data_IF_428034374220
#
_entry.id   IF_428034374220
#
_cell.length_a   1.000
_cell.length_b   1.000
_cell.length_c   1.000
_cell.angle_alpha   90.00
_cell.angle_beta   90.00
_cell.angle_gamma   90.00
#
_symmetry.space_group_name_H-M   'P 1'
#
loop_
_entity.id
_entity.type
_entity.pdbx_description
1 polymer ?
#
# COMPACT_ATOMS: atom_id res chain seq x y z
N UNK A 1 -8.05 3.29 -16.71
CA UNK A 1 -7.22 2.81 -15.52
C UNK A 1 -5.46 3.52 -16.38
N UNK A 2 -5.56 2.97 -17.44
CA UNK A 2 -4.34 3.33 -18.67
C UNK A 2 -4.20 4.44 -19.03
N UNK A 3 -5.45 5.35 -18.97
CA UNK A 3 -5.19 6.72 -19.66
C UNK A 3 -4.67 7.35 -18.54
N UNK A 4 -4.59 7.50 -17.12
CA UNK A 4 -4.28 8.25 -16.19
C UNK A 4 -2.34 7.60 -15.95
N UNK A 5 -2.45 6.44 -16.67
CA UNK A 5 -0.82 5.93 -16.14
C UNK A 5 0.64 7.00 -15.94
N UNK A 6 0.55 7.60 -17.51
CA UNK A 6 1.39 8.46 -17.47
C UNK A 6 1.68 9.53 -16.13
N UNK A 7 0.20 10.05 -16.09
CA UNK A 7 0.25 11.48 -15.22
C UNK A 7 -0.14 11.27 -13.70
N UNK A 8 -0.13 9.78 -13.17
CA UNK A 8 -0.88 9.49 -12.02
C UNK A 8 -0.42 8.27 -11.00
N UNK A 9 0.73 7.54 -12.07
CA UNK A 9 1.85 6.86 -10.98
C UNK A 9 3.05 7.30 -11.37
N UNK A 10 4.01 7.03 -10.45
CA UNK A 10 5.39 7.74 -9.77
C UNK A 10 6.38 6.58 -9.64
N UNK A 11 7.29 6.57 -9.47
CA UNK A 11 8.47 5.60 -8.50
C UNK A 11 8.96 6.02 -7.35
N UNK A 12 9.05 5.45 -6.61
CA UNK A 12 9.90 5.69 -4.87
C UNK A 12 10.75 7.00 -5.11
N UNK A 13 11.63 6.82 -5.73
CA UNK A 13 12.73 8.31 -6.09
C UNK A 13 11.96 8.93 -6.26
N UNK A 14 11.03 9.63 -7.04
CA UNK A 14 10.13 10.19 -7.49
C UNK A 14 9.46 10.89 -6.07
N UNK A 15 8.45 10.11 -5.53
CA UNK A 15 7.98 10.07 -4.28
C UNK A 15 8.88 11.12 -3.22
N UNK A 16 9.77 10.09 -3.11
CA UNK A 16 11.20 10.88 -1.94
C UNK A 16 11.56 12.44 -2.57
N UNK A 17 11.61 12.36 -4.02
CA UNK A 17 12.12 13.80 -3.88
C UNK A 17 10.62 14.75 -3.78
N UNK A 18 9.83 14.56 -3.98
CA UNK A 18 8.41 15.18 -3.79
C UNK A 18 8.30 15.38 -2.41
N UNK A 19 8.47 14.57 -1.34
CA UNK A 19 8.17 14.90 0.07
C UNK A 19 9.42 16.13 0.21
N UNK A 20 10.66 15.89 -0.62
CA UNK A 20 11.62 16.41 -0.19
C UNK A 20 11.30 17.85 -0.60
N UNK A 21 10.77 18.36 -1.73
CA UNK A 21 10.28 19.47 -2.24
C UNK A 21 9.07 20.22 -2.21
N UNK A 22 8.02 19.22 -1.05
CA UNK A 22 6.80 19.72 -0.42
C UNK A 22 5.75 20.11 -1.76
N UNK A 23 5.98 18.82 -2.68
CA UNK A 23 5.41 18.61 -4.18
C UNK A 23 4.03 17.59 -4.15
N UNK A 24 4.19 16.70 -2.85
CA UNK A 24 2.89 16.08 -2.84
C UNK A 24 1.84 16.02 -3.34
N UNK A 25 0.93 15.34 -3.77
CA UNK A 25 -0.59 15.61 -4.68
C UNK A 25 -1.12 15.59 -3.20
N UNK A 26 -2.23 15.80 -3.40
CA UNK A 26 -3.52 16.10 -1.78
C UNK A 26 -3.42 14.59 -1.34
N UNK A 27 -3.39 13.35 -2.35
CA UNK A 27 -3.31 12.08 -2.00
C UNK A 27 -2.47 11.65 -2.94
N UNK A 28 -1.67 10.86 -2.10
CA UNK A 28 -0.78 10.11 -2.15
C UNK A 28 -0.74 8.45 -1.93
N UNK A 29 -0.72 7.64 -2.85
CA UNK A 29 -0.69 5.75 -2.49
C UNK A 29 0.47 5.14 -2.57
N UNK A 30 1.00 4.77 -1.67
CA UNK A 30 2.54 3.91 -1.97
C UNK A 30 1.98 2.79 -2.10
N UNK A 31 2.46 2.07 -2.98
CA UNK A 31 2.26 0.44 -3.22
C UNK A 31 3.26 -0.27 -3.19
N UNK A 32 3.74 -1.15 -1.88
CA UNK A 32 4.98 -1.97 -1.77
C UNK A 32 5.54 -2.77 -3.10
N UNK A 33 7.02 -3.15 -3.34
CA UNK A 33 7.12 -4.57 -3.96
C UNK A 33 6.93 -5.89 -3.59
N UNK A 34 6.03 -6.23 -4.02
CA UNK A 34 5.45 -7.86 -3.69
C UNK A 34 6.15 -8.90 -5.10
N UNK A 35 6.79 -8.37 -6.05
CA UNK A 35 7.49 -9.39 -7.25
C UNK A 35 9.03 -9.32 -6.82
N UNK A 36 9.37 -8.31 -6.49
CA UNK A 36 11.21 -8.25 -6.85
C UNK A 36 11.67 -7.43 -5.42
N UNK A 37 12.41 -8.07 -5.14
CA UNK A 37 13.24 -6.91 -3.52
C UNK A 37 11.49 -6.82 -2.88
N UNK A 38 11.27 -7.27 -2.52
CA UNK A 38 9.51 -7.31 -2.05
C UNK A 38 10.27 -6.73 -1.03
N UNK A 39 9.80 -6.07 -0.49
CA UNK A 39 9.53 -4.79 1.16
C UNK A 39 7.42 -4.79 1.22
N UNK A 40 7.03 -5.84 0.99
CA UNK A 40 5.84 -5.71 1.23
C UNK A 40 5.97 -6.50 3.30
N UNK A 41 4.65 -6.94 3.67
CA UNK A 41 4.89 -7.30 4.85
C UNK A 41 3.53 -8.35 4.86
N UNK A 42 3.88 -9.10 3.51
CA UNK A 42 2.96 -10.28 3.72
C UNK A 42 3.78 -11.23 4.58
N UNK A 43 3.31 -12.29 5.19
CA UNK A 43 3.98 -13.27 6.32
C UNK A 43 5.25 -13.70 5.53
N UNK A 44 5.84 -14.71 5.66
CA UNK A 44 6.79 -15.51 4.96
C UNK A 44 6.05 -17.12 5.14
N UNK A 45 5.75 -17.10 3.73
CA UNK A 45 5.32 -18.16 3.55
C UNK A 45 6.12 -19.75 4.19
N UNK A 46 5.51 -20.12 4.85
CA UNK A 46 6.41 -21.61 5.02
C UNK A 46 6.08 -22.63 3.65
N UNK A 47 7.80 -22.12 2.88
CA UNK A 47 8.06 -23.28 2.01
C UNK A 47 7.52 -24.65 1.99
N UNK A 48 6.25 -25.15 2.15
CA UNK A 48 5.56 -26.55 2.40
C UNK A 48 6.42 -27.23 0.89
N UNK A 49 6.66 -28.58 0.78
CA UNK A 49 7.20 -28.52 0.10
C UNK A 49 6.75 -29.01 -1.87
N UNK A 50 5.52 -28.10 -1.87
CA UNK A 50 4.82 -28.77 -3.01
C UNK A 50 3.59 -27.41 -3.72
N UNK A 51 3.22 -26.36 -2.09
CA UNK A 51 2.97 -25.43 -2.98
C UNK A 51 3.75 -24.12 -2.82
N UNK A 52 3.64 -23.74 -4.32
CA UNK A 52 4.26 -22.53 -4.76
C UNK A 52 3.34 -21.09 -4.55
N UNK A 53 3.76 -21.10 -3.18
CA UNK A 53 2.91 -19.58 -2.66
C UNK A 53 3.97 -19.08 -2.70
N UNK A 54 3.88 -17.95 -3.39
CA UNK A 54 4.56 -16.50 -2.92
C UNK A 54 5.91 -16.40 -3.17
N UNK A 55 6.48 -14.75 -3.54
CA UNK A 55 8.08 -14.76 -3.42
C UNK A 55 8.05 -15.07 -1.76
N UNK A 56 9.67 -14.77 -1.96
CA UNK A 56 9.98 -14.97 -0.79
C UNK A 56 9.90 -13.31 -0.46
N UNK A 57 9.42 -13.27 0.85
CA UNK A 57 8.97 -11.81 1.52
C UNK A 57 9.79 -11.90 3.55
N UNK A 58 10.11 -11.08 3.78
CA UNK A 58 10.19 -10.80 5.06
C UNK A 58 9.54 -9.33 4.96
N UNK A 59 9.00 -9.78 6.56
CA UNK A 59 8.01 -8.39 7.15
C UNK A 59 8.82 -7.07 7.64
N UNK A 60 10.33 -7.66 8.15
CA UNK A 60 11.30 -6.49 8.20
C UNK A 60 11.59 -5.65 6.72
N UNK A 61 11.70 -6.10 5.37
CA UNK A 61 11.54 -4.91 4.29
C UNK A 61 10.52 -4.19 4.51
N UNK A 62 9.06 -4.50 4.90
CA UNK A 62 7.85 -3.53 5.17
C UNK A 62 8.18 -2.49 6.40
N UNK A 63 8.74 -3.02 7.26
CA UNK A 63 8.96 -2.13 8.50
C UNK A 63 10.18 -1.39 8.03
N UNK A 64 11.31 -1.38 7.57
CA UNK A 64 12.19 -0.79 6.45
C UNK A 64 11.55 0.58 5.80
N UNK A 65 10.67 0.28 5.09
CA UNK A 65 9.59 0.70 3.68
C UNK A 65 8.81 1.81 4.35
N UNK A 66 8.42 1.15 5.73
CA UNK A 66 7.05 1.95 6.26
C UNK A 66 8.19 3.09 7.54
N UNK A 67 9.47 2.88 7.95
CA UNK A 67 10.66 3.56 8.53
C UNK A 67 10.86 4.66 7.27
N UNK A 68 11.28 4.59 6.32
CA UNK A 68 11.79 4.98 5.24
C UNK A 68 10.92 6.25 5.08
N UNK A 69 9.96 5.98 4.67
CA UNK A 69 8.53 6.87 4.36
C UNK A 69 8.05 7.24 5.87
N UNK A 70 8.31 7.37 6.76
CA UNK A 70 8.04 7.91 7.81
C UNK A 70 9.73 8.62 8.00
N UNK A 71 10.21 8.65 7.89
CA UNK A 71 11.34 9.76 8.03
C UNK A 71 11.33 10.43 7.30
N UNK A 72 11.23 10.17 5.83
CA UNK A 72 10.93 11.33 5.02
C UNK A 72 10.35 12.75 5.24
N UNK A 73 8.98 12.03 5.57
CA UNK A 73 7.54 13.05 5.88
C UNK A 73 8.21 13.72 6.90
N UNK A 74 8.81 12.85 8.03
CA UNK A 74 9.50 13.93 9.07
C UNK A 74 10.07 14.76 9.18
N UNK A 75 11.13 14.60 8.08
CA UNK A 75 12.33 15.77 8.05
C UNK A 75 11.71 16.41 6.45
N UNK A 76 10.50 16.67 6.11
CA UNK A 76 10.22 17.45 5.38
C UNK A 76 9.74 19.00 6.03
N UNK A 77 10.16 19.81 5.59
CA UNK A 77 10.45 21.10 6.31
C UNK A 77 10.30 22.61 5.23
N UNK A 78 9.60 22.30 4.21
CA UNK A 78 9.30 22.80 2.99
C UNK A 78 8.32 24.26 3.53
N UNK A 79 8.58 25.29 3.28
CA UNK A 79 7.45 26.09 4.20
C UNK A 79 6.62 26.39 3.14
N UNK A 80 5.99 26.16 1.82
CA UNK A 80 5.32 25.96 0.61
C UNK A 80 4.66 24.58 0.12
N UNK A 81 3.77 24.47 0.49
CA UNK A 81 3.15 22.67 -0.14
C UNK A 81 3.18 21.87 0.93
N UNK A 82 3.64 20.84 0.15
CA UNK A 82 3.59 19.52 1.54
C UNK A 82 4.84 19.56 2.16
N UNK A 83 4.35 19.00 3.41
CA UNK A 83 5.54 19.33 4.47
C UNK A 83 5.21 18.04 6.08
N UNK A 84 5.91 18.19 7.07
CA UNK A 84 6.13 16.88 8.57
C UNK A 84 4.43 18.15 9.08
N UNK A 85 4.46 19.09 8.99
CA UNK A 85 2.83 19.34 9.48
C UNK A 85 1.56 19.50 8.80
N UNK A 86 1.54 19.46 7.92
CA UNK A 86 0.45 19.24 7.12
C UNK A 86 0.33 18.06 5.81
N UNK A 87 0.68 16.96 6.55
CA UNK A 87 0.98 15.49 6.13
C UNK A 87 -0.08 14.84 7.04
N UNK A 88 -0.69 13.90 6.92
CA UNK A 88 -0.85 12.95 7.44
C UNK A 88 -0.71 11.88 6.42
N UNK A 89 -0.16 10.71 7.58
CA UNK A 89 0.20 9.54 6.48
C UNK A 89 0.05 8.35 7.19
N UNK A 90 -0.30 7.76 6.70
CA UNK A 90 -1.44 6.13 7.22
C UNK A 90 -0.82 5.27 6.58
N UNK A 91 -0.68 3.76 7.67
CA UNK A 91 -0.17 2.94 7.56
C UNK A 91 -0.98 1.84 7.81
N UNK A 92 -1.35 1.15 6.92
CA UNK A 92 -2.32 -0.05 6.93
C UNK A 92 -2.18 -0.96 5.89
N UNK A 93 -3.40 -1.94 6.23
CA UNK A 93 -2.73 -3.39 5.57
C UNK A 93 -4.30 -3.33 4.62
N UNK A 94 -4.29 -4.07 3.50
CA UNK A 94 -5.25 -4.36 2.66
C UNK A 94 -6.42 -5.26 3.10
N UNK A 95 -5.65 -6.32 3.91
CA UNK A 95 -6.19 -7.65 4.44
C UNK A 95 -5.32 -8.20 5.50
N UNK A 96 -5.44 -9.23 6.41
CA UNK A 96 -4.96 -9.53 7.57
C UNK A 96 -3.47 -10.60 7.32
N UNK A 97 -3.68 -11.03 6.29
CA UNK A 97 -2.24 -11.72 5.87
C UNK A 97 -2.52 -12.99 6.15
N UNK A 98 -3.65 -14.00 6.24
CA UNK A 98 -3.69 -14.91 7.06
C UNK A 98 -3.60 -15.18 8.93
N UNK A 99 -3.30 -13.80 8.81
CA UNK A 99 -3.17 -13.37 10.61
C UNK A 99 -4.45 -14.01 11.59
N UNK A 100 -4.46 -15.09 12.89
CA UNK A 100 -5.55 -15.11 13.56
C UNK A 100 -5.87 -13.86 14.28
N UNK A 101 -7.23 -13.41 14.15
CA UNK A 101 -7.60 -12.54 15.27
C UNK A 101 -8.86 -13.57 16.42
N UNK A 102 -8.84 -12.83 17.43
CA UNK A 102 -9.72 -13.10 18.24
C UNK A 102 -10.88 -12.30 18.38
N UNK A 103 -10.91 -11.09 17.52
CA UNK A 103 -12.14 -10.69 17.71
C UNK A 103 -13.25 -11.24 16.34
N UNK A 104 -14.32 -11.60 16.48
CA UNK A 104 -15.23 -12.04 14.97
C UNK A 104 -15.75 -10.71 14.32
N UNK A 105 -15.44 -10.36 12.81
CA UNK A 105 -16.16 -9.68 12.38
C UNK A 105 -17.29 -9.06 12.38
N UNK A 106 -17.67 -7.47 12.54
CA UNK A 106 -18.69 -7.21 12.78
C UNK A 106 -19.46 -6.69 11.28
N UNK A 107 -20.60 -6.80 11.58
CA UNK A 107 -21.89 -6.22 10.34
C UNK A 107 -21.34 -5.32 9.92
N UNK A 108 -21.54 -4.63 8.93
CA UNK A 108 -21.34 -3.43 7.89
C UNK A 108 -22.77 -2.61 6.79
N UNK A 109 -22.76 -1.92 6.88
CA UNK A 109 -23.36 -1.39 5.68
C UNK A 109 -23.11 -1.90 4.70
N UNK A 110 -23.66 -2.23 3.84
CA UNK A 110 -23.54 -2.52 2.48
C UNK A 110 -22.63 -2.04 1.24
N UNK A 111 -22.11 -2.05 0.06
CA UNK A 111 -22.06 -1.11 -0.83
C UNK A 111 -23.30 -0.35 -1.51
N UNK A 112 -23.87 -1.89 -1.37
CA UNK A 112 -25.03 -0.70 -2.35
C UNK A 112 -26.57 -1.06 -1.48
N UNK A 113 -27.67 -0.58 -2.20
CA UNK A 113 -29.03 -1.01 -1.79
C UNK A 113 -30.12 -0.84 -2.65
N UNK A 114 -30.59 -1.88 -2.88
CA UNK A 114 -30.27 -3.59 -2.97
C UNK A 114 -28.94 -3.96 -3.38
N UNK A 115 -28.79 -4.57 -2.00
CA UNK A 115 -27.00 -5.55 -2.19
C UNK A 115 -27.35 -6.74 -3.27
N UNK A 116 -27.06 -7.03 -4.71
CA UNK A 116 -26.95 -7.74 -5.33
C UNK A 116 -25.97 -9.29 -4.08
N UNK A 117 -26.12 -10.44 -4.39
CA UNK A 117 -25.85 -11.62 -3.89
C UNK A 117 -24.15 -11.66 -4.75
N UNK A 118 -23.19 -11.48 -3.75
CA UNK A 118 -21.86 -11.78 -4.76
C UNK A 118 -21.90 -13.25 -4.59
N UNK A 119 -20.05 -13.92 -4.77
CA UNK A 119 -20.06 -15.25 -5.19
C UNK A 119 -20.23 -15.69 -3.49
N UNK A 120 -20.37 -16.92 -3.55
CA UNK A 120 -20.55 -17.91 -2.72
C UNK A 120 -21.90 -17.67 -1.64
N UNK A 121 -22.75 -17.06 -2.38
CA UNK A 121 -24.24 -16.01 -1.49
C UNK A 121 -23.58 -14.86 -0.09
N UNK A 122 -22.29 -14.39 -0.51
CA UNK A 122 -21.65 -13.36 -0.09
C UNK A 122 -22.53 -12.29 -0.50
N UNK A 123 -22.91 -11.38 0.85
CA UNK A 123 -23.48 -10.16 0.55
C UNK A 123 -23.19 -8.81 1.30
N UNK A 124 -22.10 -8.80 1.47
CA UNK A 124 -20.65 -7.94 1.87
C UNK A 124 -20.90 -7.13 3.17
N UNK A 125 -22.10 -7.42 3.72
CA UNK A 125 -22.88 -7.53 5.19
C UNK A 125 -21.89 -7.12 6.43
N UNK A 126 -20.58 -7.63 5.94
CA UNK A 126 -19.94 -7.93 7.09
C UNK A 126 -18.76 -7.11 7.00
N UNK A 127 -17.64 -6.53 7.96
CA UNK A 127 -16.37 -6.46 7.70
C UNK A 127 -15.28 -7.73 7.64
N UNK A 128 -14.11 -7.31 7.20
CA UNK A 128 -12.69 -8.71 6.88
C UNK A 128 -12.15 -8.61 9.16
N UNK A 129 -11.39 -9.50 9.00
CA UNK A 129 -10.44 -9.52 10.13
C UNK A 129 -9.63 -8.22 10.07
N UNK A 130 -9.60 -8.12 11.11
CA UNK A 130 -9.00 -6.36 11.84
C UNK A 130 -7.79 -6.96 11.29
N UNK A 131 -7.00 -5.58 10.85
CA UNK A 131 -5.87 -5.31 10.95
C UNK A 131 -5.61 -3.94 11.35
N UNK A 132 -3.38 -3.91 11.49
CA UNK A 132 -3.11 -2.80 12.20
C UNK A 132 -3.31 -1.40 11.55
N UNK A 133 -3.57 -0.87 12.03
CA UNK A 133 -3.51 0.64 11.71
C UNK A 133 -2.65 2.07 12.44
N UNK A 134 -1.62 2.32 11.35
CA UNK A 134 -0.61 3.46 12.30
C UNK A 134 -1.36 4.98 11.70
N UNK A 135 -1.54 5.88 12.55
CA UNK A 135 -2.12 7.22 11.81
C UNK A 135 -0.81 8.39 12.06
N UNK A 136 -0.17 9.18 11.94
CA UNK A 136 0.83 9.66 11.68
C UNK A 136 0.69 11.01 11.25
N UNK A 137 0.08 12.27 12.19
CA UNK A 137 0.42 13.75 11.90
C UNK A 137 1.07 14.40 13.01
N UNK A 138 1.36 15.29 12.43
CA UNK A 138 1.48 16.92 13.40
C UNK A 138 0.40 17.45 14.14
N UNK A 139 -0.40 17.04 14.49
CA UNK A 139 -2.16 17.16 14.84
C UNK A 139 -2.38 16.19 15.49
N UNK A 140 -2.02 14.87 15.75
CA UNK A 140 -2.20 13.62 16.45
C UNK A 140 -1.55 13.38 17.93
N UNK A 141 -2.33 13.74 18.79
CA UNK A 141 -1.67 13.31 20.29
C UNK A 141 -0.95 12.13 19.90
N UNK A 142 0.25 12.15 20.93
CA UNK A 142 1.33 11.26 20.80
C UNK A 142 0.76 9.93 21.95
N UNK A 143 0.63 8.99 21.03
CA UNK A 143 0.10 7.50 21.79
C UNK A 143 -0.89 7.11 21.92
N UNK A 144 -2.05 7.97 21.39
CA UNK A 144 -3.09 8.08 21.47
C UNK A 144 -3.73 6.79 20.60
N UNK A 145 -4.66 6.20 21.50
CA UNK A 145 -5.55 4.88 20.43
C UNK A 145 -6.90 5.31 20.10
N UNK A 146 -7.54 4.99 18.72
CA UNK A 146 -8.82 5.24 18.38
C UNK A 146 -9.48 3.94 18.72
N UNK A 147 -10.50 3.35 19.73
CA UNK A 147 -10.96 2.42 19.33
C UNK A 147 -12.24 1.81 19.36
N UNK A 148 -13.09 2.87 18.05
CA UNK A 148 -13.77 2.90 17.42
C UNK A 148 -13.53 1.94 16.24
N UNK A 149 -14.68 1.09 15.48
CA UNK A 149 -14.57 0.23 14.48
C UNK A 149 -14.53 1.30 13.33
N UNK A 150 -13.18 1.16 12.83
CA UNK A 150 -13.18 1.81 11.49
C UNK A 150 -12.30 0.78 10.25
N UNK A 151 -13.33 0.93 9.04
CA UNK A 151 -12.47 0.28 7.77
C UNK A 151 -12.18 1.11 6.85
N UNK A 152 -11.57 0.35 5.63
CA UNK A 152 -10.81 0.65 4.44
C UNK A 152 -12.02 2.17 3.98
N UNK A 153 -13.24 2.01 3.95
CA UNK A 153 -13.76 3.38 3.47
C UNK A 153 -13.84 4.71 4.18
N UNK A 154 -12.76 4.57 5.46
CA UNK A 154 -12.74 5.67 6.06
C UNK A 154 -11.77 6.61 5.25
N UNK A 155 -11.08 5.95 4.82
CA UNK A 155 -9.90 6.62 3.95
C UNK A 155 -10.72 7.40 2.56
N UNK A 156 -11.56 6.49 1.27
CA UNK A 156 -12.69 7.13 1.06
C UNK A 156 -13.07 8.37 1.28
N UNK A 157 -14.00 8.20 2.65
CA UNK A 157 -14.48 9.11 3.15
C UNK A 157 -14.27 10.46 3.79
N UNK A 158 -12.65 10.12 3.99
CA UNK A 158 -12.23 11.36 4.76
C UNK A 158 -12.07 12.18 3.34
N UNK A 159 -11.53 11.94 2.44
CA UNK A 159 -10.86 12.34 0.55
C UNK A 159 -12.56 12.88 0.58
N UNK A 160 -13.36 12.46 -0.02
CA UNK A 160 -15.01 12.73 0.08
C UNK A 160 -15.15 13.65 0.95
N UNK A 161 -14.98 13.74 2.38
CA UNK A 161 -15.72 14.59 3.43
C UNK A 161 -14.45 16.42 2.99
N UNK A 162 -12.87 16.16 3.06
CA UNK A 162 -11.68 17.35 2.67
C UNK A 162 -12.62 17.71 1.43
N UNK A 163 -12.46 17.14 0.24
CA UNK A 163 -12.31 17.88 -0.96
C UNK A 163 -14.00 17.86 -1.78
N UNK A 164 -14.67 17.88 -1.03
CA UNK A 164 -16.60 17.77 -1.17
C UNK A 164 -16.87 17.07 -2.75
N UNK A 165 -16.16 15.44 -2.26
CA UNK A 165 -16.27 15.03 -3.61
C UNK A 165 -17.82 14.05 -3.20
N UNK A 166 -18.36 13.53 -4.15
CA UNK A 166 -19.66 12.67 -4.11
C UNK A 166 -18.93 10.85 -3.07
N UNK A 167 -19.49 10.28 -2.43
CA UNK A 167 -19.14 9.00 -1.84
C UNK A 167 -19.30 8.31 -3.34
N UNK A 168 -18.72 7.10 -3.57
CA UNK A 168 -18.11 5.76 -4.13
C UNK A 168 -19.62 4.99 -4.19
N UNK A 169 -19.87 4.62 -2.90
CA UNK A 169 -20.58 3.28 -2.67
C UNK A 169 -21.49 4.08 -1.10
N UNK A 170 -22.32 3.02 -0.76
CA UNK A 170 -22.99 3.36 0.68
C UNK A 170 -22.28 2.97 1.79
N UNK A 171 -21.06 1.70 1.34
CA UNK A 171 -20.35 1.96 2.56
C UNK A 171 -19.16 3.21 3.20
N UNK A 172 -18.98 3.47 2.18
CA UNK A 172 -17.82 4.74 2.09
C UNK A 172 -18.63 5.96 2.40
N UNK A 173 -19.80 6.05 2.30
CA UNK A 173 -20.80 7.08 2.40
C UNK A 173 -21.05 7.07 3.75
N UNK A 174 -21.47 5.80 4.91
CA UNK A 174 -21.78 6.02 6.09
C UNK A 174 -20.36 5.57 6.59
N UNK A 175 -19.16 5.33 6.27
CA UNK A 175 -18.30 4.74 6.90
C UNK A 175 -17.37 6.04 7.99
N UNK A 176 -17.11 5.89 9.06
CA UNK A 176 -16.54 6.64 9.59
C UNK A 176 -15.20 7.65 8.87
N UNK A 177 -15.13 8.72 9.17
CA UNK A 177 -13.76 9.17 9.18
C UNK A 177 -12.74 9.43 9.36
N UNK A 178 -11.54 9.72 8.92
CA UNK A 178 -10.17 9.36 10.01
C UNK A 178 -9.99 11.40 10.78
N UNK A 179 -10.87 11.82 11.11
CA UNK A 179 -10.92 13.14 11.88
C UNK A 179 -10.33 12.80 13.33
N UNK A 180 -10.79 11.44 13.80
CA UNK A 180 -10.83 11.42 14.99
C UNK A 180 -8.85 11.55 15.58
N UNK A 181 -8.34 10.87 14.55
CA UNK A 181 -6.57 10.96 14.58
C UNK A 181 -6.39 12.52 14.64
N UNK A 182 -7.11 13.27 14.45
CA UNK A 182 -6.70 14.96 14.70
C UNK A 182 -7.16 15.93 15.97
N UNK A 183 -6.29 15.49 16.76
CA UNK A 183 -6.60 15.60 18.39
C UNK A 183 -6.54 16.73 18.91
N UNK A 184 -5.36 17.71 18.37
CA UNK A 184 -4.68 18.84 18.88
C UNK A 184 -5.19 19.85 17.88
N UNK A 185 -5.51 21.12 18.41
CA UNK A 185 -5.47 22.68 17.71
C UNK A 185 -3.91 23.20 17.60
N UNK A 186 -2.76 22.60 17.58
CA UNK A 186 -1.66 23.47 17.12
C UNK A 186 -0.83 21.54 17.25
N UNK A 187 -0.13 22.32 16.17
CA UNK A 187 0.83 21.07 15.64
C UNK A 187 2.52 20.38 16.59
N UNK A 188 2.55 19.49 16.91
CA UNK A 188 3.56 19.21 17.63
C UNK A 188 4.62 19.33 16.52
N UNK A 189 6.16 19.75 17.08
CA UNK A 189 7.02 20.04 16.01
C UNK A 189 7.73 18.48 15.71
N UNK A 190 8.23 18.35 14.18
CA UNK A 190 8.62 16.51 14.04
C UNK A 190 10.10 16.43 14.64
N UNK A 191 10.69 17.41 15.45
CA UNK A 191 11.95 16.88 16.73
C UNK A 191 11.17 16.08 17.73
N UNK A 192 10.20 16.63 18.26
CA UNK A 192 9.43 15.49 19.22
C UNK A 192 8.77 14.26 18.89
N UNK A 193 8.88 13.95 17.34
CA UNK A 193 8.09 12.93 16.93
C UNK A 193 9.26 11.96 17.17
N UNK A 194 8.82 10.73 17.44
CA UNK A 194 9.66 8.97 17.82
C UNK A 194 10.66 9.50 16.37
N UNK A 195 11.69 8.22 17.54
CA UNK A 195 12.85 8.20 16.08
C UNK A 195 12.95 6.46 15.97
N UNK A 196 12.36 5.85 14.63
CA UNK A 196 12.32 4.34 14.92
C UNK A 196 13.66 3.88 14.30
N UNK A 197 13.73 2.78 14.89
CA UNK A 197 15.09 1.87 14.34
C UNK A 197 14.38 0.79 13.80
N UNK A 198 14.44 0.59 12.04
CA UNK A 198 14.56 -0.24 11.49
C UNK A 198 14.74 -1.93 11.79
N UNK A 199 14.50 -2.95 11.71
CA UNK A 199 15.60 -4.00 11.71
C UNK A 199 16.44 -4.30 10.17
N UNK A 200 16.95 -5.25 10.85
CA UNK A 200 18.16 -5.48 9.58
C UNK A 200 17.08 -6.33 8.44
N UNK A 201 17.16 -6.43 7.71
CA UNK A 201 16.55 -6.85 6.73
C UNK A 201 17.56 -8.07 6.28
N UNK A 202 17.67 -9.39 6.05
CA UNK A 202 18.40 -10.45 5.78
C UNK A 202 18.68 -10.56 3.92
N UNK A 203 19.05 -11.04 3.63
CA UNK A 203 19.46 -11.33 2.09
C UNK A 203 18.16 -12.57 1.69
N UNK A 204 18.06 -12.71 0.52
CA UNK A 204 16.78 -13.38 0.10
C UNK A 204 17.38 -14.71 -0.14
N UNK A 205 17.13 -16.07 0.21
CA UNK A 205 17.84 -17.25 0.02
C UNK A 205 18.83 -17.10 -1.25
N UNK A 206 19.75 -17.97 -0.79
CA UNK A 206 20.18 -18.35 -2.51
C UNK A 206 19.21 -18.89 -3.43
N UNK A 207 19.26 -18.84 -4.60
CA UNK A 207 18.97 -19.60 -5.73
C UNK A 207 17.68 -19.11 -5.44
N UNK A 208 17.17 -17.84 -5.58
CA UNK A 208 15.28 -17.22 -5.05
C UNK A 208 15.29 -17.04 -6.55
N UNK A 209 15.96 -16.67 -7.38
CA UNK A 209 15.85 -16.34 -8.95
C UNK A 209 15.83 -17.63 -9.65
N UNK A 210 16.35 -18.76 -9.33
CA UNK A 210 15.57 -19.82 -10.30
C UNK A 210 14.50 -20.77 -10.14
N UNK A 211 13.58 -20.23 -8.86
CA UNK A 211 11.83 -20.69 -8.86
C UNK A 211 11.76 -20.32 -9.89
N UNK A 212 10.67 -21.37 -10.17
CA UNK A 212 8.98 -21.14 -11.04
C UNK A 212 8.04 -20.25 -11.01
N UNK A 213 8.08 -19.28 -11.51
CA UNK A 213 7.21 -18.07 -11.05
C UNK A 213 5.61 -18.94 -10.56
N UNK A 214 5.18 -18.09 -9.18
CA UNK A 214 3.55 -18.70 -9.19
C UNK A 214 2.61 -18.09 -10.09
N UNK A 215 1.29 -18.52 -9.99
CA UNK A 215 0.32 -17.60 -11.19
C UNK A 215 0.42 -16.20 -10.92
N UNK A 216 0.56 -15.86 -10.22
CA UNK A 216 0.17 -14.12 -9.24
C UNK A 216 1.14 -13.50 -10.25
N UNK A 217 2.60 -13.95 -10.16
CA UNK A 217 3.44 -13.29 -11.00
C UNK A 217 3.88 -13.34 -12.51
N UNK A 218 3.26 -14.72 -12.93
CA UNK A 218 3.22 -15.00 -14.31
C UNK A 218 1.64 -13.67 -15.28
N UNK A 219 0.62 -14.12 -14.05
CA UNK A 219 -0.15 -12.98 -14.38
C UNK A 219 0.58 -11.18 -14.62
N UNK A 220 0.74 -11.35 -13.73
CA UNK A 220 1.97 -9.48 -13.78
C UNK A 220 2.61 -9.23 -14.58
N UNK A 221 3.63 -10.48 -14.81
CA UNK A 221 4.40 -10.51 -16.28
C UNK A 221 3.92 -10.46 -17.01
N UNK A 222 2.66 -11.45 -17.61
CA UNK A 222 1.64 -11.22 -18.67
C UNK A 222 0.91 -9.72 -19.19
N UNK A 223 0.62 -9.33 -17.76
CA UNK A 223 0.03 -8.14 -18.61
C UNK A 223 1.01 -7.01 -18.59
N UNK A 224 2.59 -6.97 -17.79
CA UNK A 224 3.57 -6.06 -18.21
C UNK A 224 4.00 -6.41 -20.22
N UNK A 225 3.85 -7.71 -20.06
CA UNK A 225 4.30 -7.80 -21.35
C UNK A 225 3.23 -7.32 -22.77
N UNK A 226 1.82 -7.69 -22.47
CA UNK A 226 0.61 -7.27 -23.27
C UNK A 226 1.21 -5.33 -23.60
N UNK A 227 0.90 -5.47 -22.34
CA UNK A 227 1.14 -3.45 -22.60
C UNK A 227 2.00 -3.14 -23.25
N UNK A 228 3.67 -3.64 -22.77
CA UNK A 228 4.91 -2.28 -22.61
C UNK A 228 5.67 -3.34 -23.76
N UNK A 229 5.68 -4.64 -24.24
CA UNK A 229 6.41 -5.49 -25.10
C UNK A 229 6.40 -4.46 -26.43
N UNK A 230 7.20 -4.65 -27.74
CA UNK A 230 6.65 -4.10 -28.72
C UNK A 230 6.50 -5.02 -29.72
N UNK A 231 6.30 -6.53 -29.63
CA UNK A 231 5.71 -7.53 -29.52
C UNK A 231 5.22 -8.57 -28.79
N UNK A 232 3.99 -8.16 -27.91
CA UNK A 232 3.28 -9.32 -27.21
C UNK A 232 2.96 -10.49 -27.55
N UNK A 233 2.50 -10.68 -28.53
CA UNK A 233 2.26 -12.11 -29.16
C UNK A 233 3.46 -13.03 -29.61
N UNK A 234 4.69 -12.50 -29.25
CA UNK A 234 5.90 -12.88 -29.72
C UNK A 234 6.63 -13.46 -28.08
N UNK A 235 6.52 -12.37 -27.50
CA UNK A 235 7.25 -12.39 -25.96
C UNK A 235 6.67 -13.62 -24.95
N UNK A 236 6.87 -14.76 -24.65
CA UNK A 236 6.75 -15.18 -23.75
C UNK A 236 7.12 -15.73 -22.32
N UNK A 237 6.29 -15.99 -21.33
CA UNK A 237 6.22 -15.64 -20.06
C UNK A 237 7.49 -16.30 -19.60
N UNK A 238 8.65 -15.62 -19.16
CA UNK A 238 9.77 -16.56 -18.15
C UNK A 238 9.35 -17.40 -17.54
N UNK A 239 10.63 -18.60 -17.57
CA UNK A 239 10.07 -19.70 -16.74
C UNK A 239 10.57 -19.82 -15.00
N UNK A 240 11.36 -18.72 -14.95
CA UNK A 240 12.13 -18.27 -13.65
C UNK A 240 12.01 -16.98 -13.05
N UNK A 241 11.76 -16.60 -11.85
CA UNK A 241 11.79 -15.61 -11.24
C UNK A 241 12.84 -14.47 -11.65
N UNK A 242 13.91 -14.79 -12.01
CA UNK A 242 15.14 -13.82 -12.22
C UNK A 242 15.13 -13.42 -13.81
N UNK A 243 14.55 -14.46 -14.73
CA UNK A 243 14.55 -14.29 -15.97
C UNK A 243 13.01 -12.99 -16.40
N UNK A 244 12.28 -12.84 -15.22
CA UNK A 244 10.97 -12.62 -15.45
C UNK A 244 11.17 -11.11 -14.90
N UNK A 245 11.61 -10.82 -14.11
CA UNK A 245 12.76 -9.90 -13.00
C UNK A 245 13.65 -8.98 -14.54
N UNK A 246 14.24 -9.98 -14.82
CA UNK A 246 15.23 -8.85 -16.61
C UNK A 246 14.19 -8.53 -17.41
N UNK A 247 13.22 -9.26 -17.83
CA UNK A 247 12.29 -9.02 -18.58
C UNK A 247 11.63 -7.93 -18.24
N UNK A 248 10.70 -7.59 -17.00
CA UNK A 248 10.33 -6.91 -16.25
C UNK A 248 10.85 -5.51 -16.41
N UNK A 249 12.27 -5.26 -15.63
CA UNK A 249 13.69 -3.94 -16.02
C UNK A 249 13.51 -3.65 -17.63
N UNK A 250 13.44 -4.62 -18.27
CA UNK A 250 13.66 -4.27 -19.91
C UNK A 250 12.44 -3.73 -20.54
N UNK A 251 11.45 -4.11 -20.07
CA UNK A 251 10.03 -3.63 -20.76
C UNK A 251 10.00 -2.55 -20.22
N UNK A 252 9.65 -1.96 -18.62
CA UNK A 252 9.03 -1.05 -17.93
C UNK A 252 10.19 -0.04 -17.25
N UNK A 253 11.56 -0.62 -16.84
CA UNK A 253 12.27 0.24 -15.97
C UNK A 253 12.84 1.57 -16.79
N UNK A 254 12.56 1.89 -18.29
CA UNK A 254 12.85 2.84 -18.97
C UNK A 254 11.90 3.80 -19.07
N UNK A 255 10.46 3.48 -18.63
CA UNK A 255 9.36 4.34 -19.01
C UNK A 255 9.53 5.32 -17.69
N UNK A 256 10.09 5.19 -16.38
CA UNK A 256 9.94 5.62 -15.17
C UNK A 256 11.22 6.45 -14.99
N UNK A 257 12.09 6.74 -16.13
CA UNK A 257 13.14 7.10 -15.67
C UNK A 257 13.19 8.63 -16.82
N UNK A 258 11.91 8.58 -16.81
CA UNK A 258 12.06 10.40 -17.47
C UNK A 258 10.59 10.96 -17.86
N UNK A 259 9.50 10.67 -16.15
CA UNK A 259 8.61 10.81 -16.25
C UNK A 259 8.65 12.15 -14.95
#
# INVERSE_FOLDING_TARGET
>A
MLEYWDKNFYTMDEFYQDVANGTLPAYAFVEPRSLYNNNDYHPPAPLAPNVPIGGWSDVRAGDLLAHDIYTAVKASATITGSNALNTLLLVTFDEHGNCFDHVAPPTATTPQNPQPEGELNFFFDRLGVRVPTILISAYTEAGSVINRPIHHGAVVRTLCTKYNLAPLTDRDHFAPDLSDAITLDEPRFPSTWPTPIPRIVPPPPPGLERRPLNDLEKTIVGLAIARFSPQPGATAIPPTLGEAQTLLRTLVGDRFKHA
#
